data_IF_443340555623
#
_entry.id   IF_443340555623
#
_cell.length_a   1.000
_cell.length_b   1.000
_cell.length_c   1.000
_cell.angle_alpha   90.00
_cell.angle_beta   90.00
_cell.angle_gamma   90.00
#
_symmetry.space_group_name_H-M   'P 1'
#
loop_
_entity.id
_entity.type
_entity.pdbx_description
1 polymer ?
#
# COMPACT_ATOMS: atom_id res chain seq x y z
N UNK A 1 41.71 45.19 1.85
CA UNK A 1 41.70 43.86 2.15
C UNK A 1 42.40 42.97 0.90
N UNK A 2 43.46 42.37 1.37
CA UNK A 2 43.66 41.67 0.43
C UNK A 2 43.63 40.70 -0.11
N UNK A 3 42.60 40.87 -1.45
CA UNK A 3 41.96 39.52 -2.46
C UNK A 3 43.25 38.46 -2.51
N UNK A 4 42.66 37.26 -3.58
CA UNK A 4 43.78 36.13 -3.48
C UNK A 4 44.95 36.45 -4.26
N UNK A 5 45.93 36.19 -4.25
CA UNK A 5 46.93 36.25 -5.24
C UNK A 5 46.75 35.12 -6.46
N UNK A 6 47.41 35.71 -7.42
CA UNK A 6 47.67 34.90 -8.71
C UNK A 6 47.51 33.52 -8.65
N UNK A 7 48.07 32.86 -7.74
CA UNK A 7 48.72 31.52 -7.79
C UNK A 7 47.53 30.77 -7.18
N UNK A 8 47.39 31.75 -5.82
CA UNK A 8 45.55 30.91 -5.08
C UNK A 8 44.79 31.13 -6.18
N UNK A 9 44.72 31.88 -6.58
CA UNK A 9 43.09 31.80 -7.74
C UNK A 9 43.43 30.69 -8.99
N UNK A 10 44.97 30.44 -9.26
CA UNK A 10 44.75 29.25 -9.85
C UNK A 10 44.86 27.81 -9.25
N UNK A 11 44.99 27.59 -8.38
CA UNK A 11 45.20 26.58 -7.43
C UNK A 11 43.56 26.22 -6.75
N UNK A 12 42.98 27.35 -6.30
CA UNK A 12 41.93 27.27 -6.18
C UNK A 12 40.62 26.87 -7.42
N UNK A 13 40.92 27.34 -8.62
CA UNK A 13 40.46 26.71 -9.82
C UNK A 13 40.79 25.01 -9.82
N UNK A 14 41.68 25.04 -10.19
CA UNK A 14 42.58 23.31 -9.90
C UNK A 14 41.65 22.36 -9.11
N UNK A 15 41.41 23.04 -8.31
CA UNK A 15 40.59 22.66 -6.82
C UNK A 15 39.23 22.13 -6.85
N UNK A 16 38.84 23.61 -7.86
CA UNK A 16 37.28 23.58 -8.20
C UNK A 16 37.37 22.64 -9.49
N UNK A 17 37.79 22.52 -10.42
CA UNK A 17 37.76 21.50 -11.33
C UNK A 17 37.77 19.67 -11.10
N UNK A 18 38.74 19.54 -10.05
CA UNK A 18 38.66 18.58 -9.21
C UNK A 18 37.49 17.75 -8.48
N UNK A 19 37.08 19.24 -7.62
CA UNK A 19 35.99 18.63 -7.02
C UNK A 19 34.51 18.43 -8.00
N UNK A 20 34.76 19.29 -9.01
CA UNK A 20 33.41 18.65 -9.65
C UNK A 20 33.78 17.67 -10.46
N UNK A 21 34.13 17.29 -10.84
CA UNK A 21 34.71 15.72 -11.66
C UNK A 21 34.37 14.64 -10.31
N UNK A 22 34.95 14.54 -9.32
CA UNK A 22 34.91 13.93 -8.01
C UNK A 22 33.53 13.77 -7.78
N UNK A 23 32.64 14.95 -7.58
CA UNK A 23 31.34 14.85 -7.51
C UNK A 23 30.08 14.11 -8.65
N UNK A 24 30.63 14.09 -9.21
CA UNK A 24 29.74 14.17 -10.84
C UNK A 24 30.18 12.24 -11.05
N UNK A 25 30.97 11.97 -10.66
CA UNK A 25 31.61 10.64 -10.26
C UNK A 25 31.08 10.09 -8.79
N UNK A 26 30.26 10.69 -8.12
CA UNK A 26 29.44 10.30 -6.82
C UNK A 26 27.59 9.87 -7.12
N UNK A 27 27.81 10.77 -8.46
CA UNK A 27 26.61 10.69 -9.39
C UNK A 27 26.23 8.79 -9.16
N UNK A 28 25.93 8.16 -8.47
CA UNK A 28 25.58 6.55 -8.72
C UNK A 28 24.71 6.86 -9.73
N UNK A 29 25.48 5.59 -10.91
CA UNK A 29 24.30 4.72 -12.06
C UNK A 29 23.09 4.59 -11.12
N UNK A 30 21.95 4.46 -11.66
CA UNK A 30 20.89 3.97 -11.26
C UNK A 30 21.00 1.89 -11.50
N UNK A 31 22.29 1.50 -11.69
CA UNK A 31 22.56 0.41 -11.15
C UNK A 31 23.26 0.22 -9.91
N UNK A 32 21.74 -0.09 -9.02
CA UNK A 32 22.55 -0.77 -7.43
C UNK A 32 22.85 -1.87 -8.09
N UNK A 33 23.94 -2.29 -6.92
CA UNK A 33 24.75 -3.71 -6.97
C UNK A 33 23.35 -4.61 -6.40
N UNK A 34 22.02 -4.79 -7.26
CA UNK A 34 21.00 -5.93 -6.49
C UNK A 34 21.44 -7.01 -6.29
N UNK A 35 21.60 -7.60 -4.96
CA UNK A 35 22.03 -9.11 -4.79
C UNK A 35 21.03 -9.70 -5.81
N UNK A 36 21.58 -10.87 -6.22
CA UNK A 36 20.77 -12.12 -7.28
C UNK A 36 19.57 -11.60 -5.91
N UNK A 37 18.50 -12.01 -6.77
CA UNK A 37 16.97 -12.09 -6.48
C UNK A 37 16.84 -13.57 -5.79
N UNK A 38 16.48 -13.26 -4.37
CA UNK A 38 16.46 -14.67 -3.89
C UNK A 38 15.46 -15.80 -4.23
N UNK A 39 16.18 -16.93 -4.54
CA UNK A 39 15.20 -18.17 -5.02
C UNK A 39 13.87 -18.45 -4.57
N UNK A 40 13.26 -17.86 -5.36
CA UNK A 40 11.44 -18.43 -5.24
C UNK A 40 11.05 -19.58 -5.92
N UNK A 41 10.77 -20.81 -4.71
CA UNK A 41 10.42 -21.60 -5.76
C UNK A 41 9.52 -21.76 -7.28
N UNK A 42 9.72 -23.23 -7.44
CA UNK A 42 9.01 -22.83 -8.71
C UNK A 42 7.61 -22.83 -8.80
N UNK A 43 6.55 -23.58 -7.54
CA UNK A 43 5.19 -23.04 -7.89
C UNK A 43 5.13 -21.73 -6.87
N UNK A 44 6.40 -21.26 -6.53
CA UNK A 44 5.61 -19.16 -5.86
C UNK A 44 5.68 -19.00 -7.61
N UNK A 45 6.94 -19.16 -8.16
CA UNK A 45 6.90 -18.44 -9.83
C UNK A 45 6.07 -18.63 -10.54
N UNK A 46 5.62 -20.09 -10.51
CA UNK A 46 4.42 -20.41 -10.92
C UNK A 46 2.91 -19.43 -11.06
N UNK A 47 2.77 -19.61 -9.50
CA UNK A 47 1.15 -18.49 -9.10
C UNK A 47 1.66 -16.81 -9.08
N UNK A 48 3.05 -16.74 -8.64
CA UNK A 48 3.12 -14.95 -9.25
C UNK A 48 3.12 -14.81 -10.96
N UNK A 49 3.39 -15.63 -11.85
CA UNK A 49 2.72 -15.24 -13.12
C UNK A 49 1.59 -15.45 -13.74
N UNK A 50 1.01 -16.54 -12.77
CA UNK A 50 -0.33 -17.24 -13.29
C UNK A 50 -1.59 -15.40 -12.46
N UNK A 51 -1.24 -14.98 -11.71
CA UNK A 51 -1.72 -14.19 -10.71
C UNK A 51 -1.29 -12.69 -11.48
N UNK A 52 -0.15 -12.49 -11.88
CA UNK A 52 0.35 -11.26 -12.50
C UNK A 52 -0.72 -10.77 -13.36
N UNK A 53 -1.48 -11.57 -14.10
CA UNK A 53 -2.77 -11.12 -15.45
C UNK A 53 -3.91 -10.96 -14.54
N UNK A 54 -4.12 -10.20 -13.86
CA UNK A 54 -5.60 -10.01 -13.00
C UNK A 54 -6.78 -10.43 -14.59
N UNK A 55 -6.63 -11.32 -14.61
CA UNK A 55 -7.94 -11.32 -15.53
C UNK A 55 -9.31 -11.95 -14.44
N UNK A 56 -10.22 -11.49 -15.20
CA UNK A 56 -11.42 -11.43 -14.48
C UNK A 56 -11.85 -12.90 -13.63
N UNK A 57 -11.57 -14.53 -14.70
CA UNK A 57 -12.35 -15.34 -14.04
C UNK A 57 -10.85 -15.80 -13.46
N UNK A 58 -10.01 -15.11 -12.88
CA UNK A 58 -8.91 -15.51 -11.65
C UNK A 58 -9.31 -14.41 -10.56
N UNK A 59 -9.91 -13.85 -10.71
CA UNK A 59 -10.39 -12.67 -9.58
C UNK A 59 -11.52 -12.80 -9.17
N UNK A 60 -12.26 -14.03 -8.82
CA UNK A 60 -13.19 -14.48 -8.79
C UNK A 60 -14.42 -14.57 -7.81
N UNK A 61 -15.12 -13.19 -8.19
CA UNK A 61 -15.84 -12.51 -6.85
C UNK A 61 -17.33 -13.52 -7.54
N UNK A 62 -17.90 -14.41 -6.91
CA UNK A 62 -19.13 -15.47 -7.65
C UNK A 62 -19.72 -14.48 -6.79
N UNK A 63 -20.72 -13.56 -7.45
CA UNK A 63 -22.32 -13.67 -6.61
C UNK A 63 -22.76 -14.59 -5.65
N UNK A 64 -22.97 -14.49 -4.83
CA UNK A 64 -23.54 -15.93 -3.75
C UNK A 64 -22.02 -16.66 -3.15
N UNK A 65 -20.89 -16.16 -3.89
CA UNK A 65 -19.83 -16.89 -3.39
C UNK A 65 -20.11 -17.42 -1.42
N UNK A 66 -20.52 -16.14 -0.56
CA UNK A 66 -20.90 -16.39 0.26
C UNK A 66 -22.18 -15.77 1.01
N UNK A 67 -22.91 -16.68 1.08
CA UNK A 67 -24.51 -16.45 1.78
C UNK A 67 -24.55 -16.48 3.32
N UNK A 68 -24.68 -15.24 3.62
CA UNK A 68 -24.82 -15.25 5.25
C UNK A 68 -26.41 -14.63 5.43
N UNK A 69 -26.95 -15.89 6.50
CA UNK A 69 -28.36 -15.64 6.73
C UNK A 69 -28.59 -14.26 7.17
N UNK A 70 -29.73 -13.52 7.17
CA UNK A 70 -30.33 -12.70 7.55
C UNK A 70 -30.16 -12.06 8.82
N UNK A 71 -29.47 -11.50 9.87
CA UNK A 71 -29.64 -11.29 11.43
C UNK A 71 -30.94 -11.39 11.89
N UNK A 72 -30.96 -11.92 12.95
CA UNK A 72 -32.20 -11.93 13.82
C UNK A 72 -32.90 -10.75 13.93
N UNK A 73 -33.71 -10.23 14.06
CA UNK A 73 -34.29 -9.02 14.71
C UNK A 73 -35.20 -8.90 15.32
N UNK A 74 -35.37 -7.60 16.54
CA UNK A 74 -36.19 -8.15 17.84
C UNK A 74 -36.96 -6.75 17.49
N UNK A 75 -38.09 -6.59 18.36
CA UNK A 75 -38.98 -5.27 18.85
C UNK A 75 -37.66 -4.13 19.53
N UNK A 76 -38.03 -3.04 19.46
CA UNK A 76 -36.39 -2.14 19.63
C UNK A 76 -35.54 -1.63 18.44
N UNK A 77 -34.91 -3.04 17.76
CA UNK A 77 -33.72 -2.85 16.77
C UNK A 77 -34.04 -1.74 16.25
N UNK A 78 -32.60 -1.26 15.87
CA UNK A 78 -32.65 0.03 15.04
C UNK A 78 -32.03 -0.63 13.64
N UNK A 79 -32.54 -0.40 12.45
CA UNK A 79 -31.78 -0.72 11.09
C UNK A 79 -31.04 0.11 11.02
N UNK A 80 -29.75 0.05 11.01
CA UNK A 80 -28.41 1.52 10.23
C UNK A 80 -28.42 1.85 9.22
N UNK A 81 -28.75 0.94 8.61
CA UNK A 81 -29.45 1.60 6.55
C UNK A 81 -30.19 2.36 6.67
N UNK A 82 -31.30 2.28 7.46
CA UNK A 82 -32.65 2.99 7.33
C UNK A 82 -32.91 3.80 8.33
N UNK A 83 -32.02 3.65 9.47
CA UNK A 83 -32.78 4.34 10.48
C UNK A 83 -33.97 4.12 11.47
N UNK A 84 -34.96 2.97 10.80
CA UNK A 84 -36.22 2.39 11.46
C UNK A 84 -36.23 2.08 12.50
N UNK A 85 -36.63 2.07 13.75
CA UNK A 85 -36.65 1.45 15.34
C UNK A 85 -37.90 0.51 15.22
N UNK A 86 -37.96 -1.01 15.21
CA UNK A 86 -39.00 -1.85 15.12
C UNK A 86 -40.04 -1.48 16.42
N UNK A 87 -41.15 -1.63 15.97
CA UNK A 87 -42.24 -1.51 16.68
C UNK A 87 -42.13 -2.10 18.00
N UNK A 88 -42.37 -2.10 19.18
CA UNK A 88 -42.74 -2.74 20.60
C UNK A 88 -43.68 -3.83 20.13
N UNK A 89 -43.70 -5.25 20.73
CA UNK A 89 -44.64 -5.80 20.56
C UNK A 89 -46.01 -5.83 21.53
N UNK A 90 -47.10 -5.84 21.10
CA UNK A 90 -48.24 -5.20 21.70
C UNK A 90 -48.59 -5.78 22.96
N UNK A 91 -49.20 -5.27 23.92
CA UNK A 91 -48.71 -5.63 25.22
C UNK A 91 -49.98 -6.47 25.68
N UNK A 92 -49.19 -7.99 26.06
CA UNK A 92 -49.63 -9.00 26.83
C UNK A 92 -50.64 -8.62 28.17
N UNK A 93 -51.82 -8.71 28.34
CA UNK A 93 -52.51 -8.62 29.59
C UNK A 93 -51.43 -9.63 30.33
N UNK A 94 -51.13 -8.93 31.64
CA UNK A 94 -50.17 -9.91 32.73
C UNK A 94 -51.00 -10.60 33.96
N UNK A 95 -50.89 -11.84 33.87
CA UNK A 95 -51.34 -12.42 34.49
C UNK A 95 -50.95 -13.53 35.87
N UNK A 96 -49.78 -12.16 36.20
CA UNK A 96 -49.03 -12.89 37.08
C UNK A 96 -49.82 -12.24 38.34
N UNK A 97 -50.78 -12.86 38.91
CA UNK A 97 -50.85 -12.14 40.56
C UNK A 97 -50.32 -14.27 41.57
#
# INVERSE_FOLDING_TARGET
MSGYTPDEKLRLQQLQQLRRRWLKDQELSAREPVLPPQRVWPMERFWNKFLRDQTPWKNVTKPYAIVQRKPRIFPGDTILETGEVIPPMKEFPDQHH
#
